data_IF_200857540603
#
_entry.id   IF_200857540603
#
_cell.length_a   1.000
_cell.length_b   1.000
_cell.length_c   1.000
_cell.angle_alpha   90.00
_cell.angle_beta   90.00
_cell.angle_gamma   90.00
#
_symmetry.space_group_name_H-M   'P 1'
#
loop_
_entity.id
_entity.type
_entity.pdbx_description
1 polymer ?
#
# COMPACT_ATOMS: atom_id res chain seq x y z
N UNK A 1 -20.65 -3.98 -1.70
CA UNK A 1 -19.91 -4.97 -1.07
C UNK A 1 -18.54 -4.92 -1.44
N UNK A 2 -17.98 -4.01 -0.93
CA UNK A 2 -16.63 -3.85 -1.03
C UNK A 2 -15.92 -5.27 -1.50
N UNK A 3 -14.92 -5.36 -2.71
CA UNK A 3 -14.07 -6.70 -2.61
C UNK A 3 -13.63 -6.76 -1.99
N UNK A 4 -12.91 -8.12 -1.05
CA UNK A 4 -11.86 -8.60 -0.76
C UNK A 4 -10.81 -8.20 -1.08
N UNK A 5 -10.41 -7.99 -2.09
CA UNK A 5 -9.27 -7.50 -2.18
C UNK A 5 -8.76 -5.89 -2.50
N UNK A 6 -9.79 -4.74 -2.46
CA UNK A 6 -9.95 -3.69 -2.17
C UNK A 6 -9.88 -3.46 -0.56
N UNK A 7 -10.46 -3.92 -0.12
CA UNK A 7 -9.67 -4.05 1.73
C UNK A 7 -8.73 -4.77 1.76
N UNK A 8 -7.90 -5.97 1.06
CA UNK A 8 -6.36 -6.14 1.17
C UNK A 8 -5.58 -4.80 0.61
N UNK A 9 -5.78 -4.15 -0.88
CA UNK A 9 -4.86 -2.74 -1.35
C UNK A 9 -5.03 -1.64 0.07
N UNK A 10 -6.58 -1.97 0.67
CA UNK A 10 -6.58 -0.34 1.27
C UNK A 10 -6.23 -0.66 2.99
N UNK A 11 -5.72 -2.26 3.20
CA UNK A 11 -5.02 -2.28 4.28
C UNK A 11 -3.41 -2.29 4.53
N UNK A 12 -3.30 -2.70 3.17
CA UNK A 12 -1.67 -2.89 2.93
C UNK A 12 -0.59 -2.07 3.26
N UNK A 13 -0.16 -1.10 4.33
CA UNK A 13 0.17 -0.30 4.43
C UNK A 13 1.92 -0.10 3.97
N UNK A 14 2.21 0.63 3.00
CA UNK A 14 3.66 0.72 2.24
C UNK A 14 4.53 0.55 3.43
N UNK A 15 5.69 -0.06 3.10
CA UNK A 15 6.96 -0.37 4.22
C UNK A 15 7.44 0.68 4.75
N UNK A 16 7.62 1.90 4.04
CA UNK A 16 8.10 2.87 4.23
C UNK A 16 7.01 4.53 5.41
N UNK A 17 5.87 3.97 5.23
CA UNK A 17 4.99 4.65 6.06
C UNK A 17 5.20 4.24 7.88
N UNK A 18 5.29 3.00 7.80
CA UNK A 18 5.41 2.34 9.63
C UNK A 18 7.03 3.31 9.91
N UNK A 19 7.71 3.15 9.33
CA UNK A 19 9.20 4.56 9.74
C UNK A 19 9.08 5.84 10.11
N UNK A 20 8.27 6.11 8.73
CA UNK A 20 7.48 7.32 8.70
C UNK A 20 6.76 7.87 10.07
N UNK A 21 6.01 7.12 10.57
CA UNK A 21 4.78 6.90 11.23
C UNK A 21 5.95 6.96 12.40
N UNK A 22 6.50 6.55 13.22
CA UNK A 22 7.88 6.25 14.09
C UNK A 22 8.22 7.50 14.43
N UNK A 23 8.87 7.90 13.40
CA UNK A 23 9.52 8.72 13.35
C UNK A 23 9.06 10.52 13.69
N UNK A 24 7.76 10.53 13.05
CA UNK A 24 6.39 11.60 13.66
C UNK A 24 6.03 11.88 15.02
N UNK A 25 6.05 10.37 15.20
CA UNK A 25 5.17 10.14 16.68
C UNK A 25 6.25 10.57 17.70
N UNK A 26 7.35 10.40 17.76
CA UNK A 26 8.83 10.37 18.23
C UNK A 26 8.96 12.29 18.20
N UNK A 27 9.13 12.60 17.49
CA UNK A 27 9.09 13.98 17.21
C UNK A 27 8.28 14.83 18.51
N UNK A 28 6.81 14.09 18.93
CA UNK A 28 6.07 14.97 19.93
C UNK A 28 6.38 14.95 21.01
N UNK A 29 6.92 13.56 21.29
CA UNK A 29 6.84 13.25 22.75
C UNK A 29 7.97 11.69 22.86
N UNK A 30 8.79 11.31 24.00
CA UNK A 30 9.09 9.62 23.76
C UNK A 30 7.59 8.84 23.98
N UNK A 31 7.83 7.64 23.56
CA UNK A 31 6.70 6.33 23.51
C UNK A 31 7.89 5.08 23.48
N UNK A 32 7.13 4.44 24.23
CA UNK A 32 7.16 2.80 24.85
C UNK A 32 6.89 2.31 23.12
N UNK A 33 7.20 0.83 22.92
CA UNK A 33 6.91 0.02 21.33
C UNK A 33 5.44 0.26 21.76
N UNK A 34 5.22 -0.22 22.52
CA UNK A 34 4.09 -0.74 22.61
C UNK A 34 2.87 0.76 22.65
N UNK A 35 3.10 1.83 23.42
CA UNK A 35 2.55 2.81 23.00
C UNK A 35 2.53 3.52 21.71
N UNK A 36 3.91 3.20 20.93
CA UNK A 36 3.40 3.57 19.25
C UNK A 36 2.45 3.11 18.49
N UNK A 37 2.24 1.03 19.35
CA UNK A 37 1.30 0.35 18.69
C UNK A 37 -0.16 1.49 18.71
N UNK A 38 -0.07 1.32 19.98
CA UNK A 38 -1.64 1.36 20.85
C UNK A 38 -2.05 3.39 19.79
N UNK A 39 -0.69 4.06 19.85
CA UNK A 39 -1.34 5.05 19.15
C UNK A 39 -1.55 5.44 17.91
N UNK A 40 -0.78 3.91 16.85
CA UNK A 40 -1.20 4.24 15.90
C UNK A 40 -2.90 3.80 15.62
N UNK A 41 -3.13 2.66 16.43
CA UNK A 41 -4.57 1.93 16.36
C UNK A 41 -5.65 3.18 16.67
N UNK A 42 -5.23 3.85 17.64
CA UNK A 42 -6.10 5.12 17.91
C UNK A 42 -6.34 5.92 16.91
N UNK A 43 -4.69 6.55 16.68
CA UNK A 43 -5.12 7.61 15.15
C UNK A 43 -5.66 7.24 14.03
N UNK A 44 -5.37 6.08 13.50
CA UNK A 44 -6.07 5.67 12.48
C UNK A 44 -7.95 4.64 13.07
N UNK A 45 -8.54 5.24 14.04
CA UNK A 45 -9.60 4.43 14.31
C UNK A 45 -9.90 3.11 13.61
N UNK A 46 -8.71 2.15 13.96
CA UNK A 46 -8.46 1.00 13.98
C UNK A 46 -8.13 0.18 12.79
N UNK A 47 -8.00 0.89 11.71
CA UNK A 47 -7.68 0.80 10.28
C UNK A 47 -6.25 0.47 10.11
N UNK A 48 -5.36 0.55 10.92
CA UNK A 48 -4.18 -0.07 10.73
C UNK A 48 -3.79 -0.21 12.54
N UNK A 49 -3.57 -1.77 12.44
CA UNK A 49 -3.10 -2.22 13.80
C UNK A 49 -1.54 -3.15 13.68
N UNK A 50 -0.54 -2.22 13.79
CA UNK A 50 0.58 -3.19 13.37
C UNK A 50 1.24 -3.64 14.48
N UNK A 51 1.54 -5.33 14.35
CA UNK A 51 2.00 -5.90 15.25
C UNK A 51 3.70 -5.81 15.94
N UNK A 52 3.55 -6.14 16.96
CA UNK A 52 5.26 -5.87 18.03
C UNK A 52 6.11 -6.25 16.70
N UNK A 53 5.51 -7.77 16.07
CA UNK A 53 6.67 -8.23 15.00
C UNK A 53 7.17 -7.55 13.66
N UNK A 54 6.14 -6.25 13.98
CA UNK A 54 6.39 -4.80 12.61
C UNK A 54 7.54 -3.75 13.68
N UNK A 55 6.99 -3.53 14.44
CA UNK A 55 7.17 -1.76 15.21
C UNK A 55 8.70 -2.56 15.65
N UNK A 56 9.05 -3.05 16.36
CA UNK A 56 10.29 -3.84 17.66
C UNK A 56 11.74 -3.74 16.70
N UNK A 57 11.24 -4.91 15.56
CA UNK A 57 12.87 -4.66 14.82
C UNK A 57 12.81 -3.06 13.69
N UNK A 58 11.61 -2.67 13.39
CA UNK A 58 12.34 -1.35 13.15
C UNK A 58 12.52 -0.32 13.97
N UNK A 59 12.30 -0.18 15.43
CA UNK A 59 13.05 0.24 16.51
C UNK A 59 14.44 0.01 16.51
N UNK A 60 14.61 -1.23 16.37
CA UNK A 60 16.13 -1.28 16.26
C UNK A 60 16.92 -1.09 15.10
N UNK A 61 16.43 -1.00 13.92
CA UNK A 61 16.98 -0.46 12.77
C UNK A 61 17.10 0.91 12.76
N UNK A 62 15.53 1.51 13.40
CA UNK A 62 16.16 3.33 13.73
C UNK A 62 17.36 3.75 14.58
N UNK A 63 17.24 2.49 15.85
CA UNK A 63 18.38 2.62 16.75
C UNK A 63 20.07 2.71 16.16
N UNK A 64 20.34 1.49 15.20
CA UNK A 64 21.39 1.07 14.37
C UNK A 64 21.83 2.24 13.61
N UNK A 65 21.26 3.39 12.72
CA UNK A 65 21.12 4.17 12.09
C UNK A 65 20.85 5.90 12.98
N UNK A 66 20.81 5.63 14.19
CA UNK A 66 21.07 6.83 15.26
C UNK A 66 19.74 7.71 14.90
N UNK A 67 18.40 7.03 14.38
CA UNK A 67 17.46 8.68 13.99
C UNK A 67 16.92 8.42 15.68
N UNK A 68 17.18 7.52 16.28
CA UNK A 68 16.26 7.41 17.87
C UNK A 68 17.09 7.24 18.53
N UNK A 69 17.08 7.38 20.09
CA UNK A 69 17.81 6.86 21.21
C UNK A 69 16.68 6.55 22.26
N UNK A 70 17.20 5.11 22.75
CA UNK A 70 16.46 4.59 24.16
C UNK A 70 16.92 5.77 25.11
N UNK A 71 15.69 5.99 26.01
CA UNK A 71 16.11 6.43 26.63
C UNK A 71 15.14 5.82 27.87
N UNK A 72 15.32 6.29 29.73
CA UNK A 72 14.78 5.26 30.65
C UNK A 72 13.52 5.02 30.36
N UNK A 73 12.97 3.67 30.72
CA UNK A 73 11.73 3.14 31.05
C UNK A 73 11.41 2.79 29.50
N UNK A 74 12.35 2.27 29.07
CA UNK A 74 12.01 1.51 27.32
C UNK A 74 11.35 2.29 26.76
N UNK A 75 11.56 3.86 26.85
CA UNK A 75 11.09 4.78 26.15
C UNK A 75 12.34 5.03 24.76
N UNK A 76 11.63 5.44 23.75
CA UNK A 76 12.56 6.04 22.92
C UNK A 76 12.17 6.98 22.73
N UNK A 77 12.68 8.24 21.69
CA UNK A 77 13.45 9.66 21.19
C UNK A 77 13.73 10.34 20.33
N UNK A 78 13.63 10.80 19.27
CA UNK A 78 14.26 10.65 18.49
C UNK A 78 15.44 11.78 18.22
N UNK A 79 15.97 11.41 17.47
CA UNK A 79 17.20 12.90 17.43
C UNK A 79 17.23 13.97 16.73
N UNK A 80 18.58 14.55 16.62
CA UNK A 80 18.50 15.71 15.92
C UNK A 80 18.29 15.49 14.15
N UNK A 81 19.26 13.96 14.28
CA UNK A 81 19.68 13.40 12.58
C UNK A 81 17.85 12.83 12.30
N UNK A 82 17.20 12.21 13.31
CA UNK A 82 16.06 11.62 12.81
C UNK A 82 14.93 12.74 12.71
N UNK A 83 15.03 13.76 13.38
CA UNK A 83 14.11 15.00 12.76
C UNK A 83 14.18 15.42 11.33
N UNK A 84 15.94 15.80 11.09
CA UNK A 84 15.64 15.99 9.49
C UNK A 84 15.08 15.13 8.58
N UNK A 85 15.85 13.43 9.01
CA UNK A 85 14.98 12.72 8.45
C UNK A 85 13.33 12.56 8.26
N UNK A 86 12.90 13.23 9.43
CA UNK A 86 11.15 13.09 9.71
C UNK A 86 10.93 14.41 8.22
N UNK A 87 11.74 15.01 8.64
CA UNK A 87 11.02 16.67 7.73
C UNK A 87 11.22 16.05 6.33
N UNK A 88 12.48 15.66 5.96
CA UNK A 88 12.47 15.46 4.52
C UNK A 88 11.43 14.61 4.08
N UNK A 89 11.07 13.39 4.93
CA UNK A 89 9.91 12.70 4.65
C UNK A 89 8.05 13.10 4.35
N UNK A 90 8.46 13.99 5.19
CA UNK A 90 7.21 15.29 5.49
C UNK A 90 7.01 15.75 3.90
N UNK A 91 8.35 16.59 3.55
CA UNK A 91 8.39 17.42 2.40
C UNK A 91 7.62 16.54 1.49
N UNK A 92 8.54 15.20 0.94
CA UNK A 92 8.22 14.64 0.05
C UNK A 92 6.95 13.77 0.13
N UNK A 93 6.05 13.99 1.13
CA UNK A 93 4.41 13.53 1.20
C UNK A 93 3.70 15.23 0.90
N UNK A 94 4.29 15.64 0.91
CA UNK A 94 3.15 16.93 0.26
C UNK A 94 3.88 16.86 -0.62
N UNK A 95 4.77 16.90 -1.62
CA UNK A 95 4.90 16.74 -3.07
C UNK A 95 4.29 15.88 -3.62
N UNK A 96 3.85 14.62 -2.72
CA UNK A 96 2.86 13.06 -3.54
C UNK A 96 1.47 13.78 -3.67
N UNK A 97 1.05 14.51 -2.19
CA UNK A 97 -0.21 15.08 -1.88
C UNK A 97 -0.54 15.86 -2.63
N UNK A 98 0.17 16.79 -3.36
CA UNK A 98 -0.46 18.00 -3.75
C UNK A 98 -0.52 17.23 -5.31
N UNK A 99 0.11 16.41 -6.06
CA UNK A 99 0.16 16.29 -7.35
C UNK A 99 -0.67 14.92 -7.18
N UNK A 100 -1.29 14.22 -5.96
CA UNK A 100 -2.68 13.63 -6.03
C UNK A 100 -3.67 14.41 -6.09
N UNK A 101 -3.37 15.29 -5.28
CA UNK A 101 -4.86 16.39 -5.19
C UNK A 101 -4.88 16.89 -6.76
N UNK A 102 -4.29 17.32 -7.67
CA UNK A 102 -3.94 17.88 -9.45
C UNK A 102 -4.68 16.48 -9.97
N UNK A 103 -4.47 15.64 -9.65
CA UNK A 103 -4.82 14.16 -10.64
C UNK A 103 -5.98 14.10 -10.09
N UNK A 104 -6.55 14.03 -8.90
CA UNK A 104 -8.08 14.26 -8.68
C UNK A 104 -8.59 15.21 -8.98
N UNK A 105 -8.95 16.34 -9.31
CA UNK A 105 -9.11 17.58 -9.97
C UNK A 105 -9.63 17.44 -11.05
N UNK A 106 -8.55 16.65 -12.00
CA UNK A 106 -8.57 16.56 -13.64
C UNK A 106 -9.57 15.72 -14.06
N UNK A 107 -9.90 14.84 -13.19
CA UNK A 107 -10.75 13.74 -13.64
C UNK A 107 -10.90 12.28 -12.62
N UNK A 108 -11.43 11.68 -13.81
CA UNK A 108 -11.79 10.46 -13.01
C UNK A 108 -10.21 9.22 -13.03
N UNK A 109 -9.77 9.83 -11.94
CA UNK A 109 -8.41 8.91 -10.99
C UNK A 109 -8.55 7.22 -11.46
N UNK A 110 -9.98 6.72 -10.79
CA UNK A 110 -10.27 5.81 -10.97
C UNK A 110 -10.04 5.01 -12.66
N UNK A 111 -10.64 6.04 -13.38
CA UNK A 111 -10.04 5.58 -14.81
C UNK A 111 -8.88 5.31 -15.33
N UNK A 112 -7.51 6.71 -15.27
CA UNK A 112 -6.01 6.70 -15.59
C UNK A 112 -5.38 5.30 -14.37
N UNK A 113 -5.96 4.86 -13.43
CA UNK A 113 -5.76 3.88 -12.23
C UNK A 113 -6.03 2.27 -13.33
N UNK A 114 -7.13 2.28 -13.50
CA UNK A 114 -7.64 1.19 -14.41
C UNK A 114 -6.89 1.00 -15.60
N UNK A 115 -6.66 2.13 -16.39
CA UNK A 115 -5.99 1.89 -18.19
C UNK A 115 -4.32 1.44 -17.40
N UNK A 116 -3.75 2.10 -16.51
CA UNK A 116 -2.24 1.74 -16.12
C UNK A 116 -2.43 0.26 -15.70
N UNK A 117 -3.43 -0.15 -14.72
CA UNK A 117 -3.81 -1.48 -14.66
C UNK A 117 -3.50 -2.96 -15.70
N UNK A 118 -4.27 -2.25 -16.57
CA UNK A 118 -4.73 -2.76 -18.05
C UNK A 118 -3.58 -2.94 -18.78
N UNK A 119 -2.69 -2.16 -18.89
CA UNK A 119 -1.36 -1.67 -19.92
C UNK A 119 -0.74 -2.54 -18.90
N UNK A 120 -0.63 -2.78 -17.43
CA UNK A 120 0.36 -3.69 -16.78
C UNK A 120 -0.10 -5.20 -16.89
N UNK A 121 -1.39 -5.34 -17.17
CA UNK A 121 -1.92 -6.87 -17.39
C UNK A 121 -1.45 -7.49 -18.51
N UNK A 122 -1.47 -6.46 -19.58
CA UNK A 122 -1.00 -6.79 -20.64
C UNK A 122 0.46 -6.82 -21.15
N UNK A 123 1.28 -5.85 -20.95
CA UNK A 123 2.62 -6.37 -20.45
C UNK A 123 3.18 -7.72 -20.03
N UNK A 124 2.67 -7.88 -18.55
CA UNK A 124 2.80 -9.23 -18.38
C UNK A 124 2.13 -10.23 -19.13
N UNK A 125 0.99 -10.16 -19.58
CA UNK A 125 0.17 -11.27 -20.52
C UNK A 125 1.41 -11.75 -21.50
N UNK A 126 1.42 -10.57 -22.41
CA UNK A 126 2.77 -11.01 -23.17
C UNK A 126 3.99 -11.44 -23.05
N UNK A 127 4.57 -11.35 -22.12
CA UNK A 127 6.06 -12.06 -21.68
C UNK A 127 5.40 -13.39 -21.20
N UNK A 128 4.41 -13.60 -20.64
CA UNK A 128 3.95 -15.03 -20.36
C UNK A 128 4.25 -15.71 -21.67
N UNK A 129 3.66 -15.01 -22.85
CA UNK A 129 3.01 -15.64 -23.68
C UNK A 129 4.05 -15.74 -24.83
N UNK A 130 4.97 -14.80 -24.82
CA UNK A 130 5.93 -15.11 -25.35
C UNK A 130 7.54 -15.98 -24.94
N UNK A 131 7.13 -16.54 -23.40
CA UNK A 131 7.99 -17.18 -22.64
C UNK A 131 7.35 -18.20 -22.61
N UNK A 132 6.09 -19.33 -23.07
CA UNK A 132 5.30 -19.87 -23.06
C UNK A 132 6.39 -21.49 -23.55
N UNK A 133 7.43 -21.71 -24.34
CA UNK A 133 7.84 -22.44 -24.97
C UNK A 133 9.03 -23.00 -23.97
N UNK A 134 9.17 -22.16 -22.97
CA UNK A 134 10.33 -22.48 -21.51
C UNK A 134 9.26 -22.74 -20.24
N UNK A 135 7.79 -22.69 -20.48
CA UNK A 135 6.90 -22.78 -19.83
C UNK A 135 6.72 -24.75 -19.34
N UNK A 136 6.72 -24.67 -18.18
CA UNK A 136 6.23 -26.73 -18.21
C UNK A 136 4.85 -26.22 -18.66
N UNK A 137 3.86 -27.87 -19.19
CA UNK A 137 2.52 -28.27 -19.51
C UNK A 137 1.52 -27.84 -18.35
N UNK A 138 2.05 -27.80 -17.32
CA UNK A 138 1.46 -27.27 -16.15
C UNK A 138 1.29 -25.98 -15.97
N UNK A 139 2.31 -25.32 -15.86
CA UNK A 139 2.24 -23.72 -15.68
C UNK A 139 1.18 -23.30 -17.34
N UNK A 140 1.36 -23.50 -18.42
CA UNK A 140 0.52 -23.12 -19.51
C UNK A 140 -1.03 -23.42 -19.40
N UNK A 141 -1.35 -24.82 -18.76
CA UNK A 141 -2.55 -24.67 -18.54
C UNK A 141 -3.06 -24.30 -17.40
N UNK A 142 -2.57 -23.88 -16.60
CA UNK A 142 -2.75 -22.67 -15.17
C UNK A 142 -3.50 -21.29 -15.66
N UNK A 143 -1.94 -20.88 -16.65
CA UNK A 143 -2.17 -19.75 -17.17
C UNK A 143 -3.44 -19.42 -18.06
N UNK A 144 -3.45 -20.77 -19.11
CA UNK A 144 -5.05 -20.82 -19.69
C UNK A 144 -6.22 -20.74 -19.02
N UNK A 145 -6.38 -21.25 -18.04
CA UNK A 145 -7.40 -21.75 -17.37
C UNK A 145 -7.76 -20.02 -16.67
N UNK A 146 -6.88 -19.70 -16.23
CA UNK A 146 -7.06 -17.88 -15.55
C UNK A 146 -7.61 -17.53 -16.51
N UNK A 147 -6.72 -16.95 -17.93
CA UNK A 147 -7.45 -16.39 -18.50
C UNK A 147 -8.95 -16.57 -19.03
N UNK A 148 -9.26 -17.69 -19.26
CA UNK A 148 -10.37 -18.34 -19.51
C UNK A 148 -11.30 -17.43 -18.79
N UNK A 149 -11.18 -18.10 -17.42
CA UNK A 149 -11.84 -17.42 -15.56
C UNK A 149 -12.20 -15.82 -16.41
N UNK A 150 -11.06 -15.64 -16.23
CA UNK A 150 -11.30 -13.70 -16.08
C UNK A 150 -11.76 -13.21 -17.27
N UNK A 151 -12.06 -14.08 -18.63
CA UNK A 151 -12.91 -13.55 -20.01
C UNK A 151 -14.59 -13.83 -19.36
N UNK A 152 -14.22 -14.73 -18.79
CA UNK A 152 -15.90 -15.28 -18.59
C UNK A 152 -16.57 -14.26 -17.68
N UNK A 153 -15.78 -13.81 -16.22
CA UNK A 153 -15.92 -13.05 -15.76
C UNK A 153 -16.75 -11.87 -15.93
N UNK A 154 -16.01 -10.86 -17.04
CA UNK A 154 -15.91 -9.79 -17.85
C UNK A 154 -17.02 -10.03 -18.55
N UNK A 155 -17.62 -10.95 -19.56
CA UNK A 155 -18.62 -11.34 -20.71
C UNK A 155 -19.83 -11.36 -19.55
N UNK A 156 -19.95 -12.14 -18.51
CA UNK A 156 -20.83 -11.96 -17.27
C UNK A 156 -20.99 -10.70 -16.97
N UNK A 157 -20.21 -9.62 -16.52
CA UNK A 157 -20.49 -8.42 -15.78
C UNK A 157 -21.00 -7.66 -16.81
N UNK A 158 -20.32 -7.42 -18.08
CA UNK A 158 -20.91 -6.35 -19.73
C UNK A 158 -22.37 -6.71 -19.93
N UNK A 159 -23.04 -8.26 -19.27
CA UNK A 159 -23.97 -9.11 -19.91
C UNK A 159 -24.89 -8.24 -18.82
N UNK A 160 -24.79 -7.94 -17.59
CA UNK A 160 -25.56 -7.72 -16.97
C UNK A 160 -25.90 -6.04 -16.50
N UNK A 161 -24.58 -5.65 -16.92
CA UNK A 161 -25.06 -4.09 -16.97
C UNK A 161 -25.50 -3.62 -18.44
N UNK A 162 -25.76 -4.26 -19.65
CA UNK A 162 -26.32 -4.07 -20.33
C UNK A 162 -28.20 -4.39 -20.32
N UNK A 163 -28.41 -5.04 -19.62
CA UNK A 163 -29.56 -5.37 -19.55
C UNK A 163 -30.26 -4.28 -18.54
N UNK A 164 -29.61 -3.59 -17.47
CA UNK A 164 -30.12 -2.17 -16.92
C UNK A 164 -30.55 -1.11 -17.53
N UNK A 165 -29.80 -0.70 -18.72
CA UNK A 165 -30.37 0.15 -19.79
C UNK A 165 -31.84 0.17 -20.14
N UNK A 166 -32.76 -0.36 -19.26
CA UNK A 166 -33.96 0.24 -20.08
C UNK A 166 -34.46 2.04 -20.02
N UNK A 167 -33.55 2.63 -20.79
CA UNK A 167 -34.47 3.79 -21.09
C UNK A 167 -35.82 4.09 -20.93
N UNK A 168 -36.58 5.09 -20.24
CA UNK A 168 -37.63 6.05 -20.52
C UNK A 168 -38.02 6.79 -20.87
#
# INVERSE_FOLDING_TARGET
MQSEWIQRVGSSVPRGFSRHFILETLKKKPHTGKELIDFAIKQTEGKWKPSPGLIYPLLGRLLDEKLIQETTGGKYKITKRGTTTADDLETINNIVKNQLDVLFRIGNVGRFVALDMIERVYTLGSILSENAAEMSKEEIEKYKKFLKSELEKMETKANKEGKNIKID
#
